data_IF_757744646600
#
_entry.id   IF_757744646600
#
_cell.length_a   1.000
_cell.length_b   1.000
_cell.length_c   1.000
_cell.angle_alpha   90.00
_cell.angle_beta   90.00
_cell.angle_gamma   90.00
#
_symmetry.space_group_name_H-M   'P 1'
#
loop_
_entity.id
_entity.type
_entity.pdbx_description
1 polymer ?
#
# COMPACT_ATOMS: atom_id res chain seq x y z
N UNK A 1 1.42 36.73 -28.77
CA UNK A 1 2.36 35.04 -28.70
C UNK A 1 1.58 34.00 -27.41
N UNK A 2 0.90 33.41 -27.95
CA UNK A 2 0.07 32.44 -27.01
C UNK A 2 1.38 31.23 -26.83
N UNK A 3 2.04 31.42 -25.46
CA UNK A 3 3.12 30.15 -25.12
C UNK A 3 1.78 28.79 -24.78
N UNK A 4 1.73 27.41 -25.59
CA UNK A 4 1.72 26.28 -25.14
C UNK A 4 2.80 25.91 -24.49
N UNK A 5 2.21 25.72 -22.79
CA UNK A 5 2.96 25.15 -21.84
C UNK A 5 3.09 23.26 -22.19
N UNK A 6 3.80 22.80 -22.89
CA UNK A 6 4.36 21.36 -23.28
C UNK A 6 3.86 20.57 -21.41
N UNK A 7 2.69 19.83 -21.51
CA UNK A 7 2.42 19.24 -20.18
C UNK A 7 3.11 17.79 -20.31
N UNK A 8 4.33 17.55 -20.89
CA UNK A 8 5.49 15.92 -21.02
C UNK A 8 6.10 16.09 -20.11
N UNK A 9 5.83 16.98 -18.72
CA UNK A 9 6.73 16.67 -17.80
C UNK A 9 6.13 15.55 -16.77
N UNK A 10 4.83 14.90 -17.15
CA UNK A 10 4.28 14.07 -15.36
C UNK A 10 4.29 12.51 -15.95
N UNK A 11 4.99 12.13 -17.18
CA UNK A 11 4.77 10.67 -17.41
C UNK A 11 5.90 9.78 -16.96
N UNK A 12 7.05 10.79 -16.68
CA UNK A 12 8.16 9.48 -15.64
C UNK A 12 7.47 9.31 -14.21
N UNK A 13 6.62 10.46 -13.48
CA UNK A 13 6.26 9.75 -12.04
C UNK A 13 5.36 8.29 -11.74
N UNK A 14 4.49 8.35 -12.90
CA UNK A 14 3.84 7.14 -12.93
C UNK A 14 4.45 5.94 -13.37
N UNK A 15 5.96 5.87 -13.79
CA UNK A 15 6.24 4.56 -14.14
C UNK A 15 6.75 4.17 -12.53
N UNK A 16 7.38 4.85 -11.95
CA UNK A 16 8.21 4.01 -10.65
C UNK A 16 7.36 3.29 -9.54
N UNK A 17 5.83 3.67 -9.43
CA UNK A 17 4.97 3.37 -8.55
C UNK A 17 4.32 1.92 -9.27
N UNK A 18 4.75 1.85 -10.74
CA UNK A 18 4.31 0.05 -10.95
C UNK A 18 5.18 -0.80 -11.23
N UNK A 19 6.55 -0.44 -11.27
CA UNK A 19 7.84 -0.80 -11.33
C UNK A 19 8.02 -2.12 -10.04
N UNK A 20 7.10 -2.06 -8.64
CA UNK A 20 7.68 -3.51 -8.17
C UNK A 20 6.57 -4.14 -8.51
N UNK A 21 5.18 -3.54 -9.09
CA UNK A 21 4.75 -5.02 -9.80
C UNK A 21 5.42 -5.82 -10.98
N UNK A 22 5.54 -5.20 -11.92
CA UNK A 22 6.60 -5.77 -12.85
C UNK A 22 7.48 -6.27 -13.04
N UNK A 23 8.17 -6.02 -11.58
CA UNK A 23 9.22 -6.95 -11.45
C UNK A 23 8.97 -8.33 -10.98
N UNK A 24 7.68 -8.45 -10.36
CA UNK A 24 7.54 -10.02 -10.40
C UNK A 24 5.96 -10.48 -10.94
N UNK A 25 5.87 -9.31 -12.12
CA UNK A 25 4.72 -9.99 -12.44
C UNK A 25 4.74 -11.29 -13.40
N UNK A 26 5.94 -12.05 -13.38
CA UNK A 26 6.02 -13.59 -13.83
C UNK A 26 5.54 -14.66 -12.47
N UNK A 27 5.16 -13.77 -11.22
CA UNK A 27 5.25 -14.90 -10.07
C UNK A 27 4.09 -14.19 -9.59
N UNK A 28 2.79 -14.92 -9.56
CA UNK A 28 1.61 -14.41 -8.84
C UNK A 28 1.40 -14.25 -7.59
N UNK A 29 2.53 -14.98 -7.05
CA UNK A 29 2.28 -15.01 -5.57
C UNK A 29 3.20 -13.85 -4.85
N UNK A 30 3.89 -13.40 -5.45
CA UNK A 30 4.62 -12.52 -4.96
C UNK A 30 4.29 -10.86 -5.58
N UNK A 31 3.49 -10.93 -6.87
CA UNK A 31 2.66 -10.12 -7.19
C UNK A 31 1.27 -9.78 -6.39
N UNK A 32 0.43 -10.59 -5.90
CA UNK A 32 -0.58 -10.39 -5.16
C UNK A 32 0.42 -10.08 -3.24
N UNK A 33 0.98 -10.20 -3.05
CA UNK A 33 1.74 -9.79 -1.61
C UNK A 33 2.21 -8.38 -1.47
N UNK A 34 2.73 -8.05 -3.19
CA UNK A 34 2.87 -6.26 -3.23
C UNK A 34 1.53 -5.64 -3.57
N UNK A 35 0.59 -6.11 -4.13
CA UNK A 35 -0.46 -5.69 -3.77
C UNK A 35 -1.40 -5.29 -2.25
N UNK A 36 -0.92 -6.63 -1.82
CA UNK A 36 -1.59 -6.50 -0.90
C UNK A 36 -1.36 -5.74 0.06
N UNK A 37 0.51 -4.80 0.56
CA UNK A 37 1.15 -4.44 0.99
C UNK A 37 0.28 -2.73 0.68
N UNK A 38 0.53 -2.64 -0.57
CA UNK A 38 0.03 -1.21 -1.19
C UNK A 38 -1.69 -0.95 -0.95
N UNK A 39 -2.40 -2.08 -1.20
CA UNK A 39 -3.82 -2.08 -0.98
C UNK A 39 -4.06 -1.59 0.57
N UNK A 40 -3.37 -2.11 1.46
CA UNK A 40 -3.44 -2.22 2.83
C UNK A 40 -3.48 -0.63 3.22
N UNK A 41 -2.05 -0.18 2.99
CA UNK A 41 -1.72 1.14 3.17
C UNK A 41 -2.20 2.47 2.64
N UNK A 42 -2.77 1.84 1.41
CA UNK A 42 -3.90 2.58 0.91
C UNK A 42 -5.01 2.38 2.35
N UNK A 43 -5.26 1.58 2.13
CA UNK A 43 -7.19 1.36 2.80
C UNK A 43 -6.73 2.01 4.52
N UNK A 44 -5.70 2.13 5.05
CA UNK A 44 -5.66 2.31 6.34
C UNK A 44 -5.21 4.23 6.42
N UNK A 45 -4.68 4.38 5.11
CA UNK A 45 -3.72 5.87 5.17
C UNK A 45 -5.79 7.02 4.76
N UNK A 46 -6.71 6.19 3.87
CA UNK A 46 -7.89 6.41 3.34
C UNK A 46 -8.73 7.00 4.49
N UNK A 47 -8.92 5.72 5.57
CA UNK A 47 -9.88 5.71 6.49
C UNK A 47 -9.32 6.52 7.55
N UNK A 48 -8.08 6.65 7.83
CA UNK A 48 -7.58 7.48 8.96
C UNK A 48 -7.13 9.07 8.79
N UNK A 49 -6.84 9.57 7.58
CA UNK A 49 -6.40 10.66 6.92
C UNK A 49 -5.78 11.30 7.38
N UNK A 50 -4.82 10.01 7.98
CA UNK A 50 -2.87 10.51 7.93
C UNK A 50 -2.11 10.36 6.94
N UNK A 51 -0.95 10.61 6.96
CA UNK A 51 0.43 11.02 5.64
C UNK A 51 1.04 10.26 5.93
N UNK A 52 2.15 9.38 5.75
CA UNK A 52 3.16 8.69 6.18
C UNK A 52 2.79 7.12 6.65
N UNK A 53 1.71 6.86 6.61
CA UNK A 53 1.07 5.59 6.80
C UNK A 53 2.05 4.11 5.93
N UNK A 54 2.51 3.56 6.56
CA UNK A 54 3.48 2.44 6.00
C UNK A 54 3.46 1.12 6.81
N UNK A 55 4.16 0.06 5.71
CA UNK A 55 4.05 -1.21 6.41
C UNK A 55 5.18 -1.37 7.72
N UNK A 56 4.16 -1.62 8.54
CA UNK A 56 5.03 -2.47 10.32
C UNK A 56 5.91 -3.79 9.97
N UNK A 57 7.24 -4.00 9.70
CA UNK A 57 7.90 -4.95 9.40
C UNK A 57 8.90 -5.52 10.54
N UNK A 58 8.16 -4.83 11.30
CA UNK A 58 8.86 -5.24 12.75
C UNK A 58 8.00 -6.21 13.33
N UNK A 59 6.96 -6.12 13.43
CA UNK A 59 5.81 -7.41 14.15
C UNK A 59 5.70 -8.26 12.91
N UNK A 60 6.12 -9.75 13.60
CA UNK A 60 5.98 -10.81 12.81
C UNK A 60 4.26 -11.34 12.58
N UNK A 61 3.98 -11.31 11.06
CA UNK A 61 2.82 -11.46 10.64
C UNK A 61 3.30 -13.08 10.07
N UNK A 62 2.65 -14.09 10.57
CA UNK A 62 2.16 -15.54 10.37
C UNK A 62 1.09 -16.01 9.54
N UNK A 63 0.13 -15.19 9.12
CA UNK A 63 -0.91 -15.18 8.07
C UNK A 63 -0.80 -14.76 6.84
N UNK A 64 -1.08 -15.88 6.20
CA UNK A 64 -1.18 -14.71 4.49
C UNK A 64 -2.15 -13.60 4.40
N UNK A 65 -2.04 -12.74 3.50
CA UNK A 65 -2.85 -11.73 3.39
C UNK A 65 -3.47 -11.36 4.32
N UNK A 66 -2.31 -10.71 5.19
CA UNK A 66 -2.49 -9.91 6.70
C UNK A 66 -1.23 -9.22 6.58
N UNK A 67 -1.51 -7.89 7.45
CA UNK A 67 -0.05 -6.84 6.93
C UNK A 67 -0.57 -5.74 8.37
N UNK A 68 0.71 -5.51 9.04
CA UNK A 68 0.10 -4.44 9.91
C UNK A 68 0.80 -3.25 9.24
N UNK A 69 0.17 -1.81 9.52
CA UNK A 69 0.18 -0.78 8.77
C UNK A 69 0.54 0.03 10.15
N UNK A 70 1.04 0.44 10.09
CA UNK A 70 1.93 2.06 10.94
C UNK A 70 0.83 3.32 10.57
N UNK A 71 0.31 4.04 11.86
CA UNK A 71 0.00 5.37 11.37
C UNK A 71 0.89 6.61 12.34
N UNK A 72 1.39 7.63 11.83
CA UNK A 72 1.88 8.01 12.46
C UNK A 72 1.37 8.68 13.95
N UNK A 73 2.39 8.72 14.90
CA UNK A 73 1.62 9.21 16.45
C UNK A 73 0.19 8.53 16.66
N UNK A 74 -0.55 7.47 15.78
CA UNK A 74 -1.77 6.65 15.98
C UNK A 74 -1.21 5.25 16.33
N UNK A 75 -2.09 4.42 16.96
CA UNK A 75 -2.51 3.21 16.67
C UNK A 75 -2.32 2.35 15.35
N UNK A 76 -1.35 1.01 15.68
CA UNK A 76 -1.20 0.46 14.21
C UNK A 76 -2.40 -0.28 13.92
N UNK A 77 -2.67 -0.71 12.77
CA UNK A 77 -3.62 -1.32 12.22
C UNK A 77 -3.18 -2.62 11.44
N UNK A 78 -3.94 -3.85 11.55
CA UNK A 78 -4.18 -5.00 11.09
C UNK A 78 -4.88 -4.86 9.49
N UNK A 79 -4.37 -5.15 8.60
CA UNK A 79 -5.19 -5.35 7.01
C UNK A 79 -5.42 -6.60 7.02
N UNK A 80 -6.30 -7.09 6.30
CA UNK A 80 -6.67 -8.04 5.83
C UNK A 80 -6.75 -8.01 3.94
N UNK A 81 -6.51 -8.93 3.12
CA UNK A 81 -6.45 -8.82 1.32
C UNK A 81 -7.38 -10.12 1.25
N UNK A 82 -7.80 -9.85 0.00
CA UNK A 82 -8.31 -11.38 -0.83
C UNK A 82 -6.86 -11.83 -1.07
N UNK A 83 -7.48 -12.89 -2.31
CA UNK A 83 -6.05 -13.81 -3.01
C UNK A 83 -5.28 -12.68 -4.04
N UNK A 84 -6.32 -11.88 -4.33
CA UNK A 84 -5.60 -10.81 -5.66
C UNK A 84 -5.27 -9.66 -4.84
N UNK A 85 -4.51 -9.74 -3.37
CA UNK A 85 -3.94 -8.25 -2.43
C UNK A 85 -4.57 -7.39 -2.48
N UNK A 86 -6.00 -7.73 -2.64
CA UNK A 86 -7.09 -6.09 -2.44
C UNK A 86 -7.29 -6.67 -0.94
N UNK A 87 -7.38 -5.17 0.00
CA UNK A 87 -7.93 -5.00 1.14
C UNK A 87 -9.58 -5.43 1.29
N UNK A 88 -9.60 -5.72 2.01
CA UNK A 88 -11.16 -6.23 2.58
C UNK A 88 -11.56 -5.96 3.92
N UNK A 89 -10.59 -5.70 4.93
CA UNK A 89 -10.64 -5.43 6.32
C UNK A 89 -9.73 -4.79 6.73
N UNK A 90 -10.10 -3.72 7.44
CA UNK A 90 -8.77 -2.97 8.53
C UNK A 90 -9.56 -3.21 9.86
N UNK A 91 -8.67 -2.81 10.65
CA UNK A 91 -8.84 -3.51 11.79
C UNK A 91 -8.03 -2.25 13.08
N UNK A 92 -8.13 -1.58 13.60
CA UNK A 92 -7.43 -1.02 14.70
C UNK A 92 -6.86 -2.26 15.93
N UNK A 93 -5.31 -2.38 15.76
CA UNK A 93 -4.70 -2.59 17.27
C UNK A 93 -4.99 -2.07 18.70
N UNK A 94 -5.92 -2.21 19.24
CA UNK A 94 -6.20 -1.43 20.80
C UNK A 94 -4.87 -1.73 21.59
N UNK A 95 -4.52 -0.72 22.12
CA UNK A 95 -3.89 -1.17 23.12
C UNK A 95 -4.76 -1.19 24.51
N UNK A 96 -4.42 -2.71 24.68
CA UNK A 96 -4.59 -3.34 26.27
C UNK A 96 -4.21 -2.30 27.38
#
# INVERSE_FOLDING_TARGET
MRKHLSPILCLPLLALAACDELAVANDPVALAEVRGQKSCVTAVARHTGASGVSLNTTLPVVELNRYIVDVPNAPSWTCVTDEAGKAIEIVEIGTG
#
